data_IF_016095150146
#
_entry.id   IF_016095150146
#
_cell.length_a   1.000
_cell.length_b   1.000
_cell.length_c   1.000
_cell.angle_alpha   90.00
_cell.angle_beta   90.00
_cell.angle_gamma   90.00
#
_symmetry.space_group_name_H-M   'P 1'
#
loop_
_entity.id
_entity.type
_entity.pdbx_description
1 polymer ?
#
# COMPACT_ATOMS: atom_id res chain seq x y z
N UNK A 1 -9.35 36.30 -31.47
CA UNK A 1 -7.24 36.38 -30.79
C UNK A 1 -6.84 38.23 -30.37
N UNK A 2 -7.20 39.13 -31.58
CA UNK A 2 -6.92 40.03 -31.16
C UNK A 2 -6.79 41.42 -29.76
N UNK A 3 -8.06 41.26 -29.30
CA UNK A 3 -8.50 41.48 -28.16
C UNK A 3 -7.95 41.26 -26.99
N UNK A 4 -7.76 40.20 -26.65
CA UNK A 4 -6.81 39.33 -25.35
C UNK A 4 -5.74 40.50 -25.16
N UNK A 5 -4.79 40.81 -26.70
CA UNK A 5 -3.40 41.23 -26.69
C UNK A 5 -3.90 42.52 -26.38
N UNK A 6 -4.87 42.89 -26.71
CA UNK A 6 -5.06 44.62 -26.47
C UNK A 6 -5.25 45.06 -25.25
N UNK A 7 -5.96 44.01 -24.36
CA UNK A 7 -6.73 43.88 -23.30
C UNK A 7 -5.48 43.77 -21.97
N UNK A 8 -4.00 42.72 -22.58
CA UNK A 8 -3.12 42.80 -21.59
C UNK A 8 -1.80 43.56 -21.56
N UNK A 9 -2.16 44.44 -23.48
CA UNK A 9 -1.13 45.36 -23.37
C UNK A 9 -1.46 46.31 -22.48
N UNK A 10 -2.88 47.08 -22.25
CA UNK A 10 -3.38 47.81 -22.00
C UNK A 10 -3.48 47.76 -20.19
N UNK A 11 -3.00 47.02 -20.34
CA UNK A 11 -3.14 46.47 -18.37
C UNK A 11 -1.93 47.03 -17.50
N UNK A 12 -2.53 47.40 -16.46
CA UNK A 12 -1.11 47.82 -15.11
C UNK A 12 -0.18 46.84 -14.82
N UNK A 13 1.37 47.10 -14.68
CA UNK A 13 1.66 45.75 -14.10
C UNK A 13 1.54 45.47 -13.45
N UNK A 14 1.08 46.19 -12.30
CA UNK A 14 0.54 46.00 -10.54
C UNK A 14 -0.79 44.30 -11.33
N UNK A 15 -1.95 44.69 -12.00
CA UNK A 15 -2.46 44.11 -12.48
C UNK A 15 -2.11 42.74 -13.45
N UNK A 16 -1.30 42.71 -13.85
CA UNK A 16 -0.71 41.61 -14.55
C UNK A 16 0.43 40.82 -13.48
N UNK A 17 0.81 41.07 -12.81
CA UNK A 17 1.77 40.42 -12.25
C UNK A 17 0.36 39.63 -10.70
N UNK A 18 -0.61 40.64 -10.56
CA UNK A 18 -1.83 39.60 -9.64
C UNK A 18 -2.21 38.68 -10.64
N UNK A 19 -2.57 38.89 -11.62
CA UNK A 19 -3.03 38.09 -12.95
C UNK A 19 -2.30 36.71 -12.96
N UNK A 20 -1.34 36.83 -13.13
CA UNK A 20 0.03 35.87 -13.60
C UNK A 20 0.21 34.87 -12.09
N UNK A 21 0.38 35.48 -10.78
CA UNK A 21 0.06 34.78 -9.31
C UNK A 21 -0.79 33.74 -9.24
N UNK A 22 -2.11 34.36 -9.87
CA UNK A 22 -3.38 33.69 -8.85
C UNK A 22 -3.13 32.48 -10.31
N UNK A 23 -3.11 33.07 -11.51
CA UNK A 23 -2.97 31.54 -12.44
C UNK A 23 -1.65 30.35 -12.16
N UNK A 24 -0.67 31.01 -11.75
CA UNK A 24 0.23 29.96 -10.50
C UNK A 24 -0.33 29.31 -9.69
N UNK A 25 -0.89 30.21 -9.11
CA UNK A 25 -1.47 29.49 -7.69
C UNK A 25 -2.73 28.69 -7.98
N UNK A 26 -3.67 29.06 -8.71
CA UNK A 26 -4.74 28.00 -9.22
C UNK A 26 -3.79 26.26 -9.76
N UNK A 27 -2.82 27.05 -10.52
CA UNK A 27 -2.06 25.83 -11.35
C UNK A 27 -1.88 24.61 -10.08
N UNK A 28 -0.98 25.36 -9.22
CA UNK A 28 -0.40 24.76 -8.08
C UNK A 28 -1.70 24.04 -6.86
N UNK A 29 -2.69 24.85 -7.12
CA UNK A 29 -3.47 23.92 -6.25
C UNK A 29 -4.33 23.09 -7.06
N UNK A 30 -4.51 23.09 -7.90
CA UNK A 30 -4.63 21.81 -8.75
C UNK A 30 -3.98 20.47 -8.99
N UNK A 31 -2.72 21.08 -9.10
CA UNK A 31 -1.37 19.97 -9.10
C UNK A 31 -1.46 19.35 -8.01
N UNK A 32 -1.42 20.10 -6.77
CA UNK A 32 -1.61 19.12 -5.31
C UNK A 32 -2.80 18.54 -4.88
N UNK A 33 -3.64 18.78 -5.46
CA UNK A 33 -4.97 18.16 -5.86
C UNK A 33 -5.19 16.69 -6.38
N UNK A 34 -4.35 17.09 -7.49
CA UNK A 34 -4.01 16.00 -8.75
C UNK A 34 -3.53 14.76 -7.66
N UNK A 35 -2.09 14.96 -7.29
CA UNK A 35 -1.19 14.10 -6.09
C UNK A 35 -2.01 12.99 -5.38
N UNK A 36 -2.80 13.94 -4.33
CA UNK A 36 -3.53 13.88 -3.16
C UNK A 36 -4.63 12.44 -3.78
N UNK A 37 -5.14 12.94 -4.75
CA UNK A 37 -6.49 12.43 -5.24
C UNK A 37 -6.34 10.87 -6.07
N UNK A 38 -4.77 10.71 -6.27
CA UNK A 38 -4.04 9.94 -7.07
C UNK A 38 -3.27 8.79 -5.87
N UNK A 39 -3.54 9.03 -4.67
CA UNK A 39 -2.97 8.30 -3.79
C UNK A 39 -3.46 7.13 -4.12
N UNK A 40 -3.07 5.79 -4.06
CA UNK A 40 -3.43 4.69 -4.19
C UNK A 40 -4.28 4.25 -2.43
N UNK A 41 -5.56 3.58 -2.46
CA UNK A 41 -6.26 2.88 -1.43
C UNK A 41 -5.75 1.63 -0.86
N UNK A 42 -5.00 2.08 0.39
CA UNK A 42 -4.36 0.87 0.68
C UNK A 42 -5.18 -0.17 1.51
N UNK A 43 -5.10 -1.15 1.31
CA UNK A 43 -5.87 -2.32 1.88
C UNK A 43 -5.24 -3.38 2.28
N UNK A 44 -5.93 -4.04 3.52
CA UNK A 44 -5.04 -5.27 3.95
C UNK A 44 -4.67 -6.19 3.48
N UNK A 45 -3.09 -6.55 3.47
CA UNK A 45 -3.32 -7.96 2.51
C UNK A 45 -2.93 -8.91 3.47
N UNK A 46 -1.80 -9.00 4.32
CA UNK A 46 -1.68 -9.81 5.67
C UNK A 46 -2.07 -9.19 7.31
N UNK A 47 -2.39 -9.72 7.88
CA UNK A 47 -2.80 -9.29 9.36
C UNK A 47 -1.97 -10.08 10.64
N UNK A 48 -1.49 -10.12 11.45
CA UNK A 48 -0.43 -10.69 12.97
C UNK A 48 -0.18 -11.42 12.37
N UNK A 49 1.00 -11.03 11.55
CA UNK A 49 2.43 -12.00 11.59
C UNK A 49 3.25 -11.26 12.30
N UNK A 50 4.01 -12.85 12.22
CA UNK A 50 4.95 -13.00 13.18
C UNK A 50 6.09 -12.27 12.81
N UNK A 51 7.17 -11.47 13.50
CA UNK A 51 8.31 -10.47 13.22
C UNK A 51 8.82 -11.33 11.69
N UNK A 52 9.54 -12.57 12.06
CA UNK A 52 10.15 -13.61 11.10
C UNK A 52 9.13 -13.27 9.76
N UNK A 53 7.87 -13.99 9.54
CA UNK A 53 7.05 -14.53 8.69
C UNK A 53 6.66 -12.55 7.35
N UNK A 54 6.54 -11.82 8.57
CA UNK A 54 6.39 -10.51 7.91
C UNK A 54 7.51 -9.63 7.50
N UNK A 55 8.92 -10.05 7.73
CA UNK A 55 10.04 -9.73 7.01
C UNK A 55 10.56 -10.65 5.65
N UNK A 56 9.74 -12.12 5.64
CA UNK A 56 9.52 -12.44 4.51
C UNK A 56 8.73 -12.02 3.38
N UNK A 57 7.54 -11.51 4.00
CA UNK A 57 6.75 -10.33 2.92
C UNK A 57 6.65 -9.50 2.39
N UNK A 58 7.47 -8.67 3.82
CA UNK A 58 8.25 -7.44 3.20
C UNK A 58 9.37 -7.70 1.63
N UNK A 59 10.28 -7.83 2.44
CA UNK A 59 11.72 -8.92 1.13
C UNK A 59 11.15 -8.98 -0.26
N UNK A 60 9.75 -9.37 0.25
CA UNK A 60 9.29 -10.05 -1.17
C UNK A 60 8.35 -9.06 -2.13
N UNK A 61 7.57 -7.81 -1.25
CA UNK A 61 7.12 -7.09 -1.92
C UNK A 61 8.46 -5.99 -2.50
N UNK A 62 9.08 -5.46 -1.91
CA UNK A 62 10.77 -4.67 -2.10
C UNK A 62 11.21 -4.88 -3.05
N UNK A 63 11.38 -6.40 -3.41
CA UNK A 63 11.83 -6.98 -4.87
C UNK A 63 11.12 -6.70 -6.19
N UNK A 64 9.50 -6.61 -5.65
CA UNK A 64 8.66 -6.65 -6.84
C UNK A 64 8.56 -5.21 -7.07
N UNK A 65 8.87 -4.25 -6.32
CA UNK A 65 8.72 -2.12 -6.29
C UNK A 65 7.22 -2.33 -5.89
N UNK A 66 6.89 -3.08 -5.13
CA UNK A 66 5.23 -2.73 -4.60
C UNK A 66 5.28 -1.22 -3.62
N UNK A 67 4.16 -0.68 -3.49
CA UNK A 67 4.13 0.18 -2.24
C UNK A 67 3.54 -0.53 -1.25
N UNK A 68 3.82 -0.74 -0.26
CA UNK A 68 3.67 -1.53 1.15
C UNK A 68 3.69 -0.09 2.13
N UNK A 69 3.00 -0.40 3.09
CA UNK A 69 2.92 0.16 4.88
C UNK A 69 2.64 -1.23 5.48
N UNK A 70 3.54 -1.05 6.30
CA UNK A 70 3.62 -2.28 7.94
C UNK A 70 3.06 -1.20 9.32
N UNK A 71 2.16 -1.84 9.67
CA UNK A 71 1.22 -1.10 10.81
C UNK A 71 1.48 -2.38 11.57
N UNK A 72 2.23 -2.37 13.07
CA UNK A 72 2.37 -3.42 13.97
C UNK A 72 2.79 -4.68 12.86
N UNK A 73 2.00 -6.04 12.94
CA UNK A 73 2.24 -7.26 12.59
C UNK A 73 1.31 -7.25 11.03
N UNK A 74 0.96 -6.10 10.67
CA UNK A 74 -0.41 -5.99 9.70
C UNK A 74 0.82 -5.50 8.40
N UNK A 75 0.43 -5.87 7.25
CA UNK A 75 1.04 -5.27 5.81
C UNK A 75 -0.04 -4.45 5.03
N UNK A 76 0.01 -3.31 4.60
CA UNK A 76 -1.24 -2.99 3.78
C UNK A 76 -0.82 -2.81 2.14
N UNK A 77 -1.14 -2.73 1.20
CA UNK A 77 -0.72 -2.48 0.04
C UNK A 77 -1.89 -1.90 -0.60
N UNK A 78 -1.47 -1.35 -1.78
CA UNK A 78 -2.18 -0.82 -2.76
C UNK A 78 -3.88 -1.81 -2.93
N UNK A 79 -4.80 -1.06 -3.42
CA UNK A 79 -6.14 -2.14 -2.99
C UNK A 79 -6.08 -3.30 -4.43
N UNK A 80 -5.81 -2.28 -5.74
CA UNK A 80 -5.84 -3.16 -7.27
C UNK A 80 -4.31 -4.41 -7.23
N UNK A 81 -3.48 -4.22 -6.57
CA UNK A 81 -2.17 -5.27 -5.95
C UNK A 81 -2.64 -6.46 -5.22
N UNK A 82 -3.65 -6.54 -4.30
CA UNK A 82 -4.01 -7.52 -2.77
C UNK A 82 -4.31 -8.27 -3.75
N UNK A 83 -4.80 -8.95 -4.68
CA UNK A 83 -5.47 -10.13 -4.67
C UNK A 83 -4.43 -10.95 -5.55
N UNK A 84 -4.04 -10.18 -6.31
CA UNK A 84 -2.68 -10.56 -7.49
C UNK A 84 -1.49 -11.20 -6.54
N UNK A 85 -0.94 -9.98 -5.58
CA UNK A 85 0.09 -10.11 -4.06
C UNK A 85 -0.21 -11.44 -3.83
N UNK A 86 -1.84 -11.71 -3.30
CA UNK A 86 -1.93 -12.91 -2.70
C UNK A 86 -1.76 -14.25 -3.21
N UNK A 87 -2.32 -14.27 -4.74
CA UNK A 87 -1.86 -15.11 -5.34
C UNK A 87 0.04 -15.84 -5.27
N UNK A 88 0.63 -14.49 -5.80
CA UNK A 88 1.95 -14.59 -5.90
C UNK A 88 2.67 -14.68 -5.03
N UNK A 89 2.40 -14.32 -3.47
CA UNK A 89 3.06 -14.59 -2.39
C UNK A 89 2.87 -16.06 -1.89
N UNK A 90 1.59 -16.78 -2.17
CA UNK A 90 0.86 -18.11 -1.49
C UNK A 90 1.71 -19.30 -2.80
N UNK A 91 2.02 -18.83 -4.19
CA UNK A 91 2.78 -19.72 -4.49
C UNK A 91 4.40 -19.89 -4.58
N UNK A 92 4.80 -18.90 -3.87
CA UNK A 92 6.04 -18.85 -3.29
C UNK A 92 5.80 -19.22 -1.77
N UNK A 93 4.86 -19.53 -1.12
CA UNK A 93 4.78 -20.23 0.18
C UNK A 93 4.99 -19.25 0.95
N UNK A 94 4.71 -17.75 0.64
CA UNK A 94 4.41 -17.17 2.02
C UNK A 94 2.71 -16.21 2.06
N UNK A 95 2.71 -15.80 3.35
CA UNK A 95 3.50 -15.84 4.65
C UNK A 95 4.20 -17.36 4.73
N UNK A 96 5.39 -17.41 5.55
CA UNK A 96 5.96 -19.11 5.98
C UNK A 96 4.96 -19.29 7.01
N UNK A 97 4.16 -19.76 6.89
CA UNK A 97 3.00 -20.10 8.13
C UNK A 97 3.69 -20.89 9.22
N UNK A 98 4.06 -20.70 10.41
CA UNK A 98 5.01 -20.99 11.76
C UNK A 98 3.81 -21.75 11.79
N UNK A 99 4.29 -22.88 12.29
CA UNK A 99 3.39 -24.37 12.58
C UNK A 99 2.89 -24.45 13.77
N UNK A 100 2.63 -23.65 14.06
CA UNK A 100 2.48 -23.54 16.02
C UNK A 100 0.93 -24.08 16.02
N UNK A 101 0.24 -24.70 14.95
CA UNK A 101 -1.62 -25.79 15.29
C UNK A 101 -1.00 -26.74 15.34
N UNK A 102 0.07 -27.11 15.00
CA UNK A 102 0.24 -28.69 14.59
C UNK A 102 0.98 -29.37 15.94
N UNK A 103 2.14 -28.53 16.36
CA UNK A 103 2.76 -28.58 17.13
C UNK A 103 2.25 -29.18 18.63
N UNK A 104 0.78 -28.55 18.63
CA UNK A 104 0.25 -28.45 20.03
C UNK A 104 -0.86 -30.20 19.71
N UNK A 105 -0.75 -30.64 18.64
CA UNK A 105 -1.28 -31.90 18.19
C UNK A 105 -0.36 -33.11 18.68
N UNK A 106 0.98 -32.79 18.05
CA UNK A 106 2.03 -33.85 17.87
C UNK A 106 2.18 -33.73 19.42
N UNK A 107 2.01 -33.23 20.95
CA UNK A 107 2.44 -33.22 21.96
C UNK A 107 1.23 -33.72 22.93
N UNK A 108 0.14 -33.99 22.27
CA UNK A 108 -1.13 -34.56 22.61
C UNK A 108 -1.20 -35.75 22.06
N UNK A 109 -0.73 -36.29 21.38
CA UNK A 109 -0.54 -37.71 20.70
C UNK A 109 -0.12 -39.16 21.83
N UNK A 110 0.49 -38.40 22.92
CA UNK A 110 1.31 -39.31 24.13
C UNK A 110 0.03 -39.39 25.09
N UNK A 111 -1.29 -38.98 25.16
CA UNK A 111 -2.35 -39.18 25.85
C UNK A 111 -2.99 -39.82 24.89
N UNK A 112 -3.65 -40.71 24.22
CA UNK A 112 -4.57 -41.17 23.38
C UNK A 112 -4.70 -42.48 22.76
N UNK A 113 -3.63 -43.27 22.73
CA UNK A 113 -4.08 -44.64 22.55
C UNK A 113 -4.14 -45.46 23.18
N UNK A 114 -4.90 -45.84 23.56
CA UNK A 114 -5.68 -47.17 24.41
C UNK A 114 -4.39 -48.58 24.24
N UNK A 115 -4.02 -48.82 25.52
CA UNK A 115 -3.28 -49.60 25.41
C UNK A 115 -4.48 -50.87 26.38
N UNK A 116 -5.29 -51.33 25.56
CA UNK A 116 -6.42 -52.11 26.12
C UNK A 116 -5.99 -53.19 24.89
N UNK A 117 -5.12 -53.94 24.09
CA UNK A 117 -5.33 -55.09 23.45
C UNK A 117 -4.91 -56.02 24.06
N UNK A 118 -6.15 -56.88 24.84
CA UNK A 118 -6.19 -58.62 25.39
C UNK A 118 -5.88 -58.49 26.50
#
# INVERSE_FOLDING_TARGET
MQQIITAWSGMDLRKRIVVVAATLAVAATLWAMSRIASAPTMTLLYAGLENGAAGDVVRALEQRGVQFEVRGGSIYVPSTDRDELRLTLASEGLPMTGGRGYELLDSLNGFGTTSQMF
#
